data_IF_903602821442
#
_entry.id   IF_903602821442
#
_cell.length_a   1.000
_cell.length_b   1.000
_cell.length_c   1.000
_cell.angle_alpha   90.00
_cell.angle_beta   90.00
_cell.angle_gamma   90.00
#
_symmetry.space_group_name_H-M   'P 1'
#
loop_
_entity.id
_entity.type
_entity.pdbx_description
1 polymer ?
#
# COMPACT_ATOMS: atom_id res chain seq x y z
N UNK A 1 -0.75 -14.77 33.27
CA UNK A 1 -0.27 -15.23 32.16
C UNK A 1 -0.91 -15.00 31.11
N UNK A 2 -0.16 -14.84 29.66
CA UNK A 2 -1.60 -14.85 28.41
C UNK A 2 -1.85 -16.41 27.88
N UNK A 3 -2.72 -16.37 27.85
CA UNK A 3 -3.22 -18.18 27.44
C UNK A 3 -2.56 -18.38 26.09
N UNK A 4 -1.87 -19.48 26.22
CA UNK A 4 -1.65 -19.79 24.67
C UNK A 4 -1.96 -21.26 24.12
N UNK A 5 -2.43 -21.01 22.34
CA UNK A 5 -3.72 -22.24 21.87
C UNK A 5 -2.31 -22.00 20.63
N UNK A 6 -1.71 -23.85 20.46
CA UNK A 6 -1.20 -23.90 19.83
C UNK A 6 -1.56 -24.48 18.51
N UNK A 7 -1.48 -24.38 17.30
CA UNK A 7 -2.41 -24.47 16.40
C UNK A 7 -2.62 -26.32 16.15
N UNK A 8 -1.64 -26.85 16.34
CA UNK A 8 -1.09 -28.20 16.71
C UNK A 8 -2.33 -29.28 17.80
N UNK A 9 -2.42 -28.85 18.73
CA UNK A 9 -3.54 -28.68 19.81
C UNK A 9 -4.71 -28.96 18.80
N UNK A 10 -5.25 -28.22 17.77
CA UNK A 10 -6.26 -28.27 17.14
C UNK A 10 -6.44 -28.72 15.98
N UNK A 11 -4.77 -29.98 15.94
CA UNK A 11 -5.21 -31.29 14.30
C UNK A 11 -4.81 -30.60 13.59
N UNK A 12 -3.70 -29.17 13.28
CA UNK A 12 -2.64 -28.51 12.67
C UNK A 12 -1.56 -29.87 12.28
N UNK A 13 -0.96 -29.84 10.72
CA UNK A 13 -0.12 -30.02 10.71
C UNK A 13 1.05 -29.86 10.23
N UNK A 14 2.32 -29.52 10.16
CA UNK A 14 3.20 -28.73 10.16
C UNK A 14 4.13 -29.55 8.81
N UNK A 15 3.34 -29.91 7.81
CA UNK A 15 4.08 -30.77 6.43
C UNK A 15 4.09 -30.00 5.13
N UNK A 16 3.36 -28.39 5.16
CA UNK A 16 3.50 -27.77 4.12
C UNK A 16 2.01 -28.65 3.15
N UNK A 17 1.31 -29.43 3.56
CA UNK A 17 0.11 -30.42 2.44
C UNK A 17 -1.05 -30.78 2.74
N UNK A 18 -1.23 -30.85 4.54
CA UNK A 18 -2.38 -31.11 4.88
C UNK A 18 -3.01 -29.52 5.22
N UNK A 19 -4.10 -29.56 5.12
CA UNK A 19 -5.31 -28.08 5.06
C UNK A 19 -5.55 -28.04 6.42
N UNK A 20 -5.02 -27.22 6.85
CA UNK A 20 -4.58 -26.65 8.53
C UNK A 20 -5.69 -25.39 9.17
N UNK A 21 -6.42 -24.95 7.29
CA UNK A 21 -7.08 -24.13 8.11
C UNK A 21 -8.59 -24.20 9.01
N UNK A 22 -9.29 -25.09 9.15
CA UNK A 22 -9.97 -25.39 10.44
C UNK A 22 -9.44 -25.49 11.68
N UNK A 23 -8.08 -26.07 11.75
CA UNK A 23 -7.53 -25.83 13.02
C UNK A 23 -6.92 -24.86 13.31
N UNK A 24 -6.18 -24.10 12.45
CA UNK A 24 -5.99 -22.39 12.75
C UNK A 24 -7.20 -21.11 13.42
N UNK A 25 -8.35 -21.94 12.54
CA UNK A 25 -9.38 -20.71 12.87
C UNK A 25 -10.26 -21.23 13.48
N UNK A 26 -9.64 -22.58 14.42
CA UNK A 26 -10.73 -22.95 15.28
C UNK A 26 -9.82 -22.47 16.70
N UNK A 27 -8.29 -22.56 16.40
CA UNK A 27 -7.76 -21.92 17.91
C UNK A 27 -8.01 -20.37 17.96
N UNK A 28 -8.15 -19.99 16.45
CA UNK A 28 -8.14 -18.09 16.88
C UNK A 28 -9.88 -17.95 17.12
N UNK A 29 -10.76 -19.33 17.13
CA UNK A 29 -12.10 -18.72 18.21
C UNK A 29 -11.88 -19.21 19.45
N UNK A 30 -11.26 -20.08 19.58
CA UNK A 30 -11.29 -20.29 20.97
C UNK A 30 -10.53 -19.14 22.05
N UNK A 31 -9.70 -18.85 21.54
CA UNK A 31 -8.66 -18.00 21.83
C UNK A 31 -9.63 -16.55 22.17
N UNK A 32 -10.62 -16.25 21.12
CA UNK A 32 -10.97 -15.21 21.47
C UNK A 32 -12.14 -15.44 22.40
N UNK A 33 -13.00 -16.39 22.52
CA UNK A 33 -13.66 -17.13 23.39
C UNK A 33 -13.24 -16.97 24.89
N UNK A 34 -12.13 -17.51 25.05
CA UNK A 34 -11.49 -17.37 26.54
C UNK A 34 -11.05 -16.10 27.05
N UNK A 35 -11.36 -14.93 26.25
CA UNK A 35 -11.35 -13.44 26.55
C UNK A 35 -9.47 -13.22 25.82
N UNK A 36 -9.22 -13.52 24.83
CA UNK A 36 -8.04 -12.86 24.49
C UNK A 36 -6.39 -13.90 24.56
N UNK A 37 -5.24 -14.01 24.07
CA UNK A 37 -4.29 -14.89 24.30
C UNK A 37 -3.48 -14.49 23.01
N UNK A 38 -2.63 -16.07 22.90
CA UNK A 38 -1.87 -15.93 21.80
C UNK A 38 -2.20 -17.48 21.17
N UNK A 39 -2.69 -17.32 19.73
CA UNK A 39 -2.51 -18.19 18.88
C UNK A 39 -1.04 -18.86 18.37
N UNK A 40 -0.77 -20.13 18.42
CA UNK A 40 1.11 -20.23 17.83
C UNK A 40 0.93 -21.11 17.07
N UNK A 41 1.57 -20.33 15.81
CA UNK A 41 1.91 -21.44 14.97
C UNK A 41 3.55 -21.92 15.38
N UNK A 42 3.69 -23.26 15.50
CA UNK A 42 4.80 -23.41 15.96
C UNK A 42 6.24 -23.71 14.62
N UNK A 43 7.32 -24.37 15.22
CA UNK A 43 7.73 -24.97 13.96
C UNK A 43 7.33 -25.99 12.89
N UNK A 44 7.17 -25.55 11.88
CA UNK A 44 6.54 -26.74 10.65
C UNK A 44 5.97 -25.47 9.58
N UNK A 45 5.29 -25.81 7.96
CA UNK A 45 5.10 -25.43 7.53
C UNK A 45 3.52 -25.74 7.34
N UNK A 46 2.41 -24.97 7.45
CA UNK A 46 1.34 -25.44 7.65
C UNK A 46 0.29 -24.30 6.39
N UNK A 47 -0.20 -25.83 5.74
CA UNK A 47 -1.03 -24.90 4.44
C UNK A 47 -2.83 -24.42 4.56
N UNK A 48 -3.14 -23.49 4.75
CA UNK A 48 -3.91 -22.27 5.24
C UNK A 48 -4.96 -21.96 3.82
N UNK A 49 -5.98 -21.65 3.93
CA UNK A 49 -6.92 -20.77 3.27
C UNK A 49 -7.67 -19.78 3.97
N UNK A 50 -8.02 -18.73 3.42
CA UNK A 50 -8.52 -17.86 4.26
C UNK A 50 -9.46 -17.64 5.46
N UNK A 51 -8.58 -16.97 6.74
CA UNK A 51 -9.18 -17.06 8.03
C UNK A 51 -9.49 -15.55 8.36
N UNK A 52 -10.55 -15.88 9.88
CA UNK A 52 -11.45 -14.66 9.94
C UNK A 52 -10.59 -14.40 11.37
N UNK A 53 -10.02 -13.06 11.72
CA UNK A 53 -9.65 -12.65 12.84
C UNK A 53 -10.74 -12.24 13.83
N UNK A 54 -10.69 -12.66 14.87
CA UNK A 54 -11.44 -12.23 16.23
C UNK A 54 -10.33 -11.11 17.11
N UNK A 55 -11.56 -10.36 18.12
CA UNK A 55 -10.56 -9.70 18.74
C UNK A 55 -9.91 -10.26 20.21
N UNK A 56 -8.67 -9.29 20.22
CA UNK A 56 -8.19 -10.41 21.61
C UNK A 56 -7.10 -11.02 20.70
N UNK A 57 -6.96 -12.06 19.82
CA UNK A 57 -6.14 -12.49 19.19
C UNK A 57 -4.82 -11.92 18.43
N UNK A 58 -3.81 -12.41 19.14
CA UNK A 58 -2.55 -12.89 18.75
C UNK A 58 -1.67 -13.73 18.23
N UNK A 59 -1.80 -13.78 16.77
CA UNK A 59 -1.50 -15.06 15.90
C UNK A 59 -0.10 -14.69 15.54
N UNK A 60 0.93 -16.00 16.46
CA UNK A 60 1.99 -15.58 16.65
C UNK A 60 2.65 -16.70 15.42
N UNK A 61 3.72 -16.68 14.51
CA UNK A 61 4.58 -17.29 14.34
C UNK A 61 5.68 -17.57 14.44
N UNK A 62 6.13 -18.78 15.31
CA UNK A 62 7.59 -19.39 15.30
C UNK A 62 8.60 -18.76 14.06
N UNK A 63 10.06 -18.55 14.69
CA UNK A 63 11.15 -17.90 13.55
C UNK A 63 10.93 -19.14 12.79
N UNK A 64 10.96 -20.36 12.73
CA UNK A 64 10.95 -21.75 12.07
C UNK A 64 9.94 -22.16 11.14
N UNK A 65 8.55 -21.13 11.97
CA UNK A 65 7.28 -21.22 11.73
C UNK A 65 6.88 -20.54 9.64
N UNK A 66 5.92 -21.27 9.20
CA UNK A 66 5.59 -21.13 7.89
C UNK A 66 4.08 -20.92 7.55
N UNK A 67 3.21 -20.28 7.18
CA UNK A 67 1.71 -19.88 6.62
C UNK A 67 1.82 -20.10 4.96
N UNK A 68 1.52 -20.92 4.75
CA UNK A 68 1.60 -21.57 3.21
C UNK A 68 0.28 -21.17 2.85
N UNK A 69 -0.72 -20.15 2.10
CA UNK A 69 -1.42 -19.73 1.76
C UNK A 69 -1.65 -20.70 0.56
N UNK A 70 -2.86 -21.59 0.29
CA UNK A 70 -3.08 -22.48 -0.65
C UNK A 70 -3.61 -21.54 -1.87
N UNK A 71 -3.47 -22.29 -3.20
CA UNK A 71 -3.35 -22.14 -4.27
C UNK A 71 -4.66 -22.23 -5.23
N UNK A 72 -5.81 -22.38 -4.75
CA UNK A 72 -6.94 -23.20 -5.15
C UNK A 72 -7.74 -21.71 -4.76
N UNK A 73 -8.19 -21.07 -6.45
CA UNK A 73 -8.87 -19.72 -6.32
C UNK A 73 -10.17 -19.78 -6.02
N UNK A 74 -10.65 -21.10 -6.22
CA UNK A 74 -12.17 -21.46 -5.54
C UNK A 74 -12.19 -21.41 -3.93
N UNK A 75 -11.34 -21.13 -3.52
CA UNK A 75 -11.58 -21.77 -1.48
C UNK A 75 -11.59 -20.46 -1.38
N UNK A 76 -11.22 -19.16 -1.80
CA UNK A 76 -11.44 -17.66 -1.34
C UNK A 76 -12.69 -17.25 -1.62
N UNK A 77 -13.48 -17.05 -0.71
CA UNK A 77 -14.95 -16.44 -0.73
C UNK A 77 -14.61 -14.74 -1.02
N UNK A 78 -16.07 -14.11 -1.18
CA UNK A 78 -15.91 -12.69 -1.78
C UNK A 78 -16.42 -12.47 -0.55
N UNK A 79 -15.81 -10.77 0.10
CA UNK A 79 -16.70 -10.17 1.34
C UNK A 79 -17.86 -9.39 0.80
N UNK A 80 -19.03 -9.59 1.13
CA UNK A 80 -20.25 -8.28 0.64
C UNK A 80 -20.05 -7.49 1.56
N UNK A 81 -20.76 -6.36 1.23
CA UNK A 81 -20.98 -5.30 1.87
C UNK A 81 -21.75 -5.54 3.36
N UNK A 82 -21.09 -4.69 4.48
CA UNK A 82 -21.21 -4.96 5.77
C UNK A 82 -21.37 -3.36 6.30
N UNK A 83 -21.66 -2.85 7.82
CA UNK A 83 -21.60 -2.05 8.39
C UNK A 83 -20.51 -1.18 8.33
N UNK A 84 -19.61 -1.67 8.19
CA UNK A 84 -18.06 -1.12 8.24
C UNK A 84 -17.35 -0.49 7.22
N UNK A 85 -17.83 -0.89 5.71
CA UNK A 85 -17.77 0.09 4.09
C UNK A 85 -18.57 -0.85 3.31
N UNK A 86 -18.58 -0.34 2.04
CA UNK A 86 -19.45 -0.67 1.17
C UNK A 86 -18.04 -1.06 -0.28
N UNK A 87 -19.15 -1.48 -1.32
CA UNK A 87 -18.14 -1.64 -2.45
C UNK A 87 -17.98 -0.98 -3.36
N UNK A 88 -16.88 0.02 -3.20
CA UNK A 88 -16.97 0.86 -4.03
C UNK A 88 -16.49 0.77 -5.49
N UNK A 89 -16.09 1.48 -6.49
CA UNK A 89 -15.68 1.36 -7.81
C UNK A 89 -13.91 0.30 -7.39
N UNK A 90 -13.32 1.34 -6.81
CA UNK A 90 -12.28 0.32 -7.23
C UNK A 90 -11.91 -1.05 -6.88
N UNK A 91 -12.98 -1.54 -6.31
CA UNK A 91 -12.81 -2.64 -4.95
C UNK A 91 -13.50 -3.96 -5.68
N UNK A 92 -14.69 -3.50 -6.89
CA UNK A 92 -15.99 -4.72 -6.98
C UNK A 92 -15.16 -6.17 -7.30
N UNK A 93 -13.80 -5.99 -8.03
CA UNK A 93 -12.99 -7.35 -8.48
C UNK A 93 -11.79 -7.86 -7.70
N UNK A 94 -12.22 -7.13 -6.14
CA UNK A 94 -10.60 -7.48 -4.97
C UNK A 94 -11.54 -7.59 -3.81
N UNK A 95 -12.54 -7.94 -3.34
CA UNK A 95 -13.13 -8.90 -2.60
C UNK A 95 -12.46 -10.34 -1.95
N UNK A 96 -11.83 -10.55 -2.43
CA UNK A 96 -11.51 -11.85 -1.68
C UNK A 96 -9.97 -11.69 -1.00
N UNK A 97 -9.86 -12.14 0.18
CA UNK A 97 -8.82 -12.11 1.25
C UNK A 97 -8.45 -13.54 1.79
N UNK A 98 -6.84 -13.55 2.27
CA UNK A 98 -6.21 -14.62 3.01
C UNK A 98 -6.51 -14.11 4.67
N UNK A 99 -6.08 -13.51 4.94
CA UNK A 99 -6.74 -12.94 6.38
C UNK A 99 -7.48 -11.93 6.52
N UNK A 100 -8.54 -11.90 7.32
CA UNK A 100 -9.67 -10.50 7.27
C UNK A 100 -10.06 -10.39 8.98
N UNK A 101 -10.03 -9.56 8.90
CA UNK A 101 -10.92 -9.03 10.56
C UNK A 101 -11.94 -7.61 10.42
N UNK A 102 -13.01 -7.62 10.91
CA UNK A 102 -13.97 -6.57 10.35
C UNK A 102 -14.56 -6.36 12.09
N UNK A 103 -14.33 -4.85 11.85
CA UNK A 103 -14.56 -4.59 13.49
C UNK A 103 -14.24 -5.75 15.03
N UNK A 104 -12.84 -5.54 14.62
CA UNK A 104 -12.36 -6.45 15.42
C UNK A 104 -11.11 -5.59 16.34
N UNK A 105 -10.80 -5.61 17.68
CA UNK A 105 -9.95 -4.78 18.13
C UNK A 105 -8.93 -5.77 19.36
N UNK A 106 -7.69 -5.36 19.51
CA UNK A 106 -6.62 -6.06 20.29
C UNK A 106 -5.99 -6.98 19.30
N UNK A 107 -5.43 -6.69 18.08
CA UNK A 107 -5.29 -7.86 17.26
C UNK A 107 -3.90 -7.59 16.95
N UNK A 108 -3.19 -8.72 16.67
CA UNK A 108 -1.49 -8.66 15.88
C UNK A 108 -1.45 -10.16 15.29
N UNK A 109 -0.52 -9.99 14.15
CA UNK A 109 0.05 -11.42 13.03
C UNK A 109 1.08 -11.06 13.67
N UNK A 110 2.13 -11.36 14.14
CA UNK A 110 3.72 -11.27 14.65
C UNK A 110 4.30 -12.75 14.68
N UNK A 111 5.81 -11.79 15.21
CA UNK A 111 6.64 -13.53 14.94
C UNK A 111 7.79 -12.95 14.27
N UNK A 112 8.93 -14.21 14.04
CA UNK A 112 10.04 -14.18 13.67
C UNK A 112 9.87 -15.15 12.35
N UNK A 113 8.68 -15.72 12.01
CA UNK A 113 8.39 -16.33 11.23
C UNK A 113 7.65 -15.91 9.73
N UNK A 114 7.16 -16.51 8.49
CA UNK A 114 7.18 -16.32 7.38
C UNK A 114 5.65 -16.75 7.06
N UNK A 115 4.93 -16.07 6.28
CA UNK A 115 3.40 -15.93 5.35
C UNK A 115 3.87 -15.64 4.06
N UNK A 116 3.58 -16.87 3.29
CA UNK A 116 3.79 -17.21 1.72
C UNK A 116 2.39 -17.11 1.51
N UNK A 117 2.13 -15.51 0.84
CA UNK A 117 0.87 -16.39 0.21
C UNK A 117 0.87 -16.47 -1.52
N UNK A 118 1.37 -17.36 -1.70
CA UNK A 118 2.21 -17.51 -3.01
C UNK A 118 1.55 -17.07 -4.42
N UNK A 119 1.68 -15.29 -4.44
CA UNK A 119 1.13 -14.54 -5.70
C UNK A 119 1.57 -15.51 -6.95
N UNK A 120 2.21 -16.01 -6.89
CA UNK A 120 2.58 -16.39 -8.40
C UNK A 120 2.11 -17.39 -8.78
N UNK A 121 1.14 -18.18 -8.09
CA UNK A 121 0.36 -18.96 -8.20
C UNK A 121 -1.11 -18.29 -9.08
N UNK A 122 -1.63 -17.14 -8.63
CA UNK A 122 -2.62 -16.38 -9.68
C UNK A 122 -2.05 -15.34 -10.21
N UNK A 123 -0.74 -14.77 -10.64
CA UNK A 123 -0.43 -13.72 -11.28
C UNK A 123 0.51 -13.80 -12.40
N UNK A 124 0.37 -13.80 -13.26
CA UNK A 124 1.24 -13.91 -14.57
C UNK A 124 2.44 -13.10 -14.07
N UNK A 125 4.04 -13.18 -14.04
CA UNK A 125 4.93 -12.56 -13.95
C UNK A 125 5.76 -12.57 -15.55
N UNK A 126 5.85 -11.55 -16.09
CA UNK A 126 6.57 -12.13 -17.34
C UNK A 126 8.06 -12.04 -17.09
N UNK A 127 8.95 -12.83 -17.81
CA UNK A 127 10.08 -13.01 -17.29
C UNK A 127 10.86 -12.01 -17.91
N UNK A 128 10.55 -11.51 -19.15
CA UNK A 128 11.52 -10.93 -20.12
C UNK A 128 11.31 -9.82 -19.79
N UNK A 129 10.30 -9.39 -19.21
CA UNK A 129 10.02 -7.64 -18.35
C UNK A 129 11.15 -7.02 -17.63
N UNK A 130 12.02 -6.32 -17.29
CA UNK A 130 13.02 -5.97 -16.68
C UNK A 130 11.86 -5.70 -15.00
N UNK A 131 13.07 -6.21 -14.08
CA UNK A 131 12.03 -6.13 -13.13
C UNK A 131 12.10 -4.34 -12.74
N UNK A 132 12.60 -3.39 -12.74
CA UNK A 132 12.30 -2.42 -12.71
C UNK A 132 11.80 -2.02 -14.43
N UNK A 133 10.54 -1.01 -13.95
CA UNK A 133 9.81 -1.04 -14.89
C UNK A 133 9.94 0.62 -15.95
N UNK A 134 10.66 0.92 -16.36
CA UNK A 134 9.75 1.52 -17.64
C UNK A 134 8.86 1.14 -18.27
N UNK A 135 8.10 -0.29 -17.72
CA UNK A 135 7.58 -0.97 -18.62
C UNK A 135 6.01 -1.67 -17.72
N UNK A 136 5.73 -0.93 -16.71
CA UNK A 136 4.72 -1.63 -15.85
C UNK A 136 3.55 -1.43 -16.64
N UNK A 137 2.97 -0.52 -17.23
CA UNK A 137 2.05 -0.76 -18.85
C UNK A 137 1.61 -1.63 -19.35
N UNK A 138 2.98 -2.39 -19.64
CA UNK A 138 3.11 -3.27 -20.34
C UNK A 138 3.01 -4.67 -19.72
N UNK A 139 2.67 -4.80 -18.22
CA UNK A 139 1.97 -5.81 -17.38
C UNK A 139 0.84 -6.24 -17.85
N UNK A 140 0.33 -7.23 -17.62
CA UNK A 140 -0.99 -8.68 -17.92
C UNK A 140 -1.56 -8.65 -16.45
N UNK A 141 -2.62 -7.51 -16.83
CA UNK A 141 -3.01 -8.03 -15.34
C UNK A 141 -4.66 -8.94 -14.97
N UNK A 142 -3.88 -10.23 -14.00
CA UNK A 142 -4.61 -11.25 -14.26
C UNK A 142 -5.98 -10.64 -13.44
N UNK A 143 -7.19 -11.39 -12.62
CA UNK A 143 -8.06 -11.20 -11.76
C UNK A 143 -7.21 -11.03 -10.30
N UNK A 144 -7.71 -10.33 -9.87
CA UNK A 144 -6.76 -10.18 -8.28
C UNK A 144 -7.67 -11.54 -7.36
N UNK A 145 -7.00 -12.57 -7.18
CA UNK A 145 -7.35 -14.01 -6.52
C UNK A 145 -6.43 -14.33 -5.58
N UNK A 146 -6.71 -14.32 -4.17
CA UNK A 146 -7.16 -13.27 -3.51
C UNK A 146 -6.15 -11.79 -3.54
N UNK A 147 -7.54 -10.75 -3.70
CA UNK A 147 -6.50 -9.36 -3.98
C UNK A 147 -6.51 -9.01 -2.39
N UNK A 148 -6.51 -9.39 -1.86
CA UNK A 148 -6.25 -8.71 -0.39
C UNK A 148 -5.71 -10.10 0.63
N UNK A 149 -4.38 -9.65 0.56
CA UNK A 149 -3.84 -10.68 1.63
C UNK A 149 -3.76 -10.49 3.08
N UNK A 150 -3.56 -8.86 3.93
CA UNK A 150 -4.00 -8.77 5.40
C UNK A 150 -5.46 -8.05 5.09
N UNK A 151 -6.71 -8.14 5.39
CA UNK A 151 -7.30 -6.95 5.71
C UNK A 151 -8.16 -6.90 6.19
N UNK A 152 -7.81 -5.92 7.13
CA UNK A 152 -8.82 -5.06 8.60
C UNK A 152 -9.76 -4.19 7.90
N UNK A 153 -10.73 -3.97 8.55
CA UNK A 153 -11.74 -2.83 8.39
C UNK A 153 -12.84 -2.33 9.61
N UNK A 154 -12.95 -1.47 10.01
CA UNK A 154 -13.50 -1.01 11.33
C UNK A 154 -12.82 -1.17 12.31
N UNK A 155 -11.14 -1.29 12.44
CA UNK A 155 -10.76 -2.37 13.43
C UNK A 155 -9.83 -1.40 14.53
N UNK A 156 -9.31 -1.64 15.53
CA UNK A 156 -8.27 -0.70 16.23
C UNK A 156 -7.58 -1.56 16.86
N UNK A 157 -6.32 -0.90 17.29
CA UNK A 157 -5.20 -1.39 18.11
C UNK A 157 -5.22 -2.90 17.11
N UNK A 158 -3.91 -2.36 16.16
CA UNK A 158 -3.84 -3.25 14.89
C UNK A 158 -2.27 -4.08 15.23
N UNK A 159 -1.49 -5.10 15.34
CA UNK A 159 -0.28 -4.86 15.19
C UNK A 159 0.24 -6.19 14.13
N UNK A 160 1.25 -5.73 13.37
CA UNK A 160 2.07 -6.50 12.31
C UNK A 160 3.15 -6.27 12.78
N UNK A 161 3.91 -7.59 13.24
CA UNK A 161 5.32 -7.22 13.73
C UNK A 161 6.45 -8.55 13.60
N UNK A 162 7.77 -8.45 13.35
CA UNK A 162 8.97 -8.77 12.99
C UNK A 162 8.62 -10.27 12.00
N UNK A 163 7.97 -10.32 10.71
CA UNK A 163 7.21 -11.01 9.75
C UNK A 163 7.83 -10.84 8.74
N UNK A 164 8.33 -11.86 8.31
CA UNK A 164 8.75 -11.85 6.16
C UNK A 164 7.15 -12.41 5.99
N UNK A 165 6.71 -11.27 4.89
CA UNK A 165 5.63 -11.75 4.48
C UNK A 165 6.24 -11.83 2.38
N UNK A 166 5.80 -12.91 1.61
CA UNK A 166 6.45 -13.16 0.64
C UNK A 166 5.04 -12.96 -0.57
N UNK A 167 5.18 -12.70 -1.49
CA UNK A 167 4.80 -12.85 -2.58
C UNK A 167 3.09 -13.17 -2.91
N UNK A 168 2.62 -12.02 -2.51
CA UNK A 168 1.31 -11.09 -2.29
C UNK A 168 0.37 -10.84 -3.62
N UNK A 169 -0.79 -11.62 -4.03
CA UNK A 169 -0.86 -12.00 -5.18
C UNK A 169 -2.15 -10.53 -5.84
N UNK A 170 -2.07 -9.84 -4.83
CA UNK A 170 -2.38 -8.42 -4.79
C UNK A 170 -2.21 -7.36 -3.94
N UNK A 171 -2.47 -6.74 -2.61
CA UNK A 171 -2.51 -5.99 -1.61
C UNK A 171 -1.87 -6.49 -0.95
N UNK A 172 -0.37 -6.79 -0.22
CA UNK A 172 -0.37 -7.20 1.09
C UNK A 172 -0.77 -6.91 2.37
N UNK A 173 -1.07 -5.74 2.14
CA UNK A 173 -2.45 -5.36 4.04
C UNK A 173 -3.01 -4.32 3.07
N UNK A 174 -4.19 -4.04 3.52
CA UNK A 174 -5.31 -3.57 3.70
C UNK A 174 -6.00 -3.17 5.24
N UNK A 175 -5.57 -1.85 5.35
CA UNK A 175 -6.36 -1.04 6.90
C UNK A 175 -7.27 -0.08 5.70
N UNK A 176 -8.89 0.20 6.45
CA UNK A 176 -9.75 0.42 5.80
C UNK A 176 -10.73 1.10 7.08
N UNK A 177 -10.71 2.07 6.69
CA UNK A 177 -11.53 2.50 8.37
C UNK A 177 -11.08 2.26 10.08
N UNK A 178 -9.82 1.78 10.28
CA UNK A 178 -8.67 1.35 11.25
C UNK A 178 -8.09 2.42 12.01
N UNK A 179 -7.65 1.98 13.04
CA UNK A 179 -7.43 3.72 14.17
C UNK A 179 -6.34 2.21 14.65
N UNK A 180 -4.91 3.34 15.29
CA UNK A 180 -4.52 2.72 15.88
C UNK A 180 -3.59 1.80 16.27
N UNK A 181 -2.98 1.81 14.31
CA UNK A 181 -2.09 1.09 13.55
C UNK A 181 -0.99 0.49 13.77
N UNK A 182 0.08 -0.27 13.98
CA UNK A 182 1.76 -0.22 14.17
C UNK A 182 2.13 -1.54 13.00
N UNK A 183 2.67 -1.13 12.14
CA UNK A 183 3.82 -2.52 11.47
C UNK A 183 4.99 -1.72 11.76
N UNK A 184 5.97 -2.62 12.30
CA UNK A 184 7.30 -2.70 12.61
C UNK A 184 7.82 -4.07 12.05
N UNK A 185 9.41 -3.56 12.06
CA UNK A 185 10.24 -5.15 11.99
C UNK A 185 9.46 -6.15 10.47
N UNK A 186 8.72 -5.45 9.67
CA UNK A 186 8.17 -6.33 8.66
C UNK A 186 8.86 -6.19 7.34
N UNK A 187 9.74 -7.54 6.60
CA UNK A 187 10.09 -7.49 5.48
C UNK A 187 8.24 -8.36 4.40
N UNK A 188 8.52 -7.30 3.65
CA UNK A 188 7.38 -7.61 2.58
C UNK A 188 8.15 -8.34 0.88
N UNK A 189 7.92 -8.93 0.21
CA UNK A 189 8.40 -9.40 -0.93
C UNK A 189 7.70 -9.64 -2.05
N UNK A 190 8.02 -8.67 -3.16
CA UNK A 190 7.23 -9.60 -4.03
C UNK A 190 8.22 -9.28 -5.12
N UNK A 191 7.81 -9.82 -6.36
CA UNK A 191 8.45 -9.85 -7.95
C UNK A 191 8.15 -8.64 -8.29
N UNK A 192 8.82 -7.66 -8.35
CA UNK A 192 8.61 -6.19 -8.66
C UNK A 192 8.12 -5.81 -10.14
N UNK A 193 7.81 -7.27 -11.12
CA UNK A 193 7.25 -7.01 -12.16
C UNK A 193 5.88 -7.59 -11.65
N UNK A 194 5.43 -8.26 -10.47
CA UNK A 194 3.71 -8.15 -10.21
C UNK A 194 3.17 -7.08 -9.96
N UNK A 195 2.18 -6.71 -10.76
CA UNK A 195 1.12 -6.43 -10.59
C UNK A 195 0.36 -5.92 -9.92
N UNK A 196 0.11 -4.79 -8.68
CA UNK A 196 -1.00 -4.56 -7.86
C UNK A 196 -0.62 -5.29 -6.59
N UNK A 197 0.69 -6.01 -6.47
CA UNK A 197 1.28 -6.39 -5.31
C UNK A 197 1.83 -5.31 -4.31
N UNK A 198 1.01 -4.46 -4.08
CA UNK A 198 0.59 -3.08 -3.06
C UNK A 198 1.76 -3.52 -1.86
N UNK A 199 2.41 -2.35 -0.54
CA UNK A 199 2.91 -3.03 0.48
C UNK A 199 1.80 -2.37 1.40
N UNK A 200 1.95 -1.61 2.23
CA UNK A 200 1.04 -0.78 3.39
C UNK A 200 0.12 -0.10 3.07
N UNK A 201 -1.31 -0.43 3.05
CA UNK A 201 -2.52 0.34 2.01
C UNK A 201 -3.51 1.06 3.23
N UNK A 202 -3.06 2.18 3.59
CA UNK A 202 -4.17 3.05 4.65
C UNK A 202 -5.04 3.43 3.77
N UNK A 203 -6.52 3.27 3.56
CA UNK A 203 -7.45 3.82 3.39
C UNK A 203 -8.74 4.29 4.49
N UNK A 204 -8.80 5.66 4.48
CA UNK A 204 -9.46 6.50 5.92
C UNK A 204 -9.08 6.51 6.84
N UNK A 205 -7.63 5.65 7.32
CA UNK A 205 -7.48 5.46 8.61
C UNK A 205 -6.48 6.51 9.43
N UNK A 206 -6.83 6.57 10.65
CA UNK A 206 -6.07 7.69 11.67
C UNK A 206 -5.31 6.92 12.96
N UNK A 207 -3.88 7.21 13.17
CA UNK A 207 -2.69 6.91 14.02
C UNK A 207 -2.43 6.25 13.46
N UNK A 208 -1.77 5.85 12.69
CA UNK A 208 -0.25 4.91 12.08
C UNK A 208 1.09 4.78 12.14
N UNK A 209 1.22 4.63 12.59
CA UNK A 209 3.05 3.94 13.10
C UNK A 209 3.07 2.94 11.77
N UNK A 210 4.42 3.17 11.37
CA UNK A 210 5.23 2.08 10.29
C UNK A 210 6.40 2.49 10.85
N UNK A 211 7.61 1.35 11.17
CA UNK A 211 8.90 1.51 11.63
C UNK A 211 9.60 0.36 10.99
N UNK A 212 11.09 0.18 10.64
CA UNK A 212 12.19 -0.42 10.71
C UNK A 212 11.66 -1.50 9.94
N UNK A 213 10.94 -1.52 8.30
CA UNK A 213 10.05 -2.71 7.68
C UNK A 213 10.96 -2.30 6.42
N UNK A 214 11.77 -3.68 5.59
CA UNK A 214 11.99 -3.31 4.37
C UNK A 214 10.90 -3.88 2.95
N UNK A 215 10.41 -3.06 2.68
CA UNK A 215 9.30 -3.32 1.63
C UNK A 215 10.03 -3.46 0.54
N UNK A 216 9.57 -4.62 -0.89
CA UNK A 216 10.04 -4.75 -2.14
C UNK A 216 8.53 -4.90 -3.20
N UNK A 217 8.00 -4.04 -3.46
CA UNK A 217 6.92 -4.46 -4.01
C UNK A 217 6.71 -4.53 -5.57
N UNK A 218 6.19 -5.04 -6.09
CA UNK A 218 6.02 -4.52 -7.83
C UNK A 218 4.88 -3.61 -7.71
N UNK A 219 3.72 -2.79 -6.88
CA UNK A 219 2.96 -1.64 -7.01
C UNK A 219 3.95 -1.11 -6.12
N UNK A 220 3.16 0.23 -5.68
CA UNK A 220 3.54 1.21 -4.34
C UNK A 220 4.15 0.21 -3.07
N UNK A 221 4.56 0.96 -2.60
CA UNK A 221 5.09 0.36 -1.20
C UNK A 221 4.43 0.97 -0.22
N UNK A 222 3.80 2.40 0.04
CA UNK A 222 3.34 3.08 1.20
C UNK A 222 1.96 4.05 0.51
N UNK A 223 1.31 3.36 0.99
CA UNK A 223 -0.12 4.55 -0.15
C UNK A 223 -0.94 4.68 1.48
N UNK A 224 -1.33 6.06 0.96
CA UNK A 224 -2.49 6.84 2.07
C UNK A 224 -3.55 7.52 1.49
N UNK A 225 -4.56 6.87 1.43
CA UNK A 225 -5.96 7.16 0.70
C UNK A 225 -6.89 7.68 1.88
N UNK A 226 -7.69 8.15 1.51
CA UNK A 226 -9.39 8.67 2.16
C UNK A 226 -10.56 8.47 1.45
N UNK A 227 -11.02 7.08 1.22
CA UNK A 227 -11.27 6.70 0.04
C UNK A 227 -13.17 6.69 0.53
N UNK A 228 -13.51 7.77 0.15
CA UNK A 228 -15.05 8.29 0.34
C UNK A 228 -16.03 7.38 0.38
N UNK A 229 -15.98 6.68 -0.68
CA UNK A 229 -16.77 5.76 -1.67
C UNK A 229 -17.22 4.40 -0.94
N UNK A 230 -16.27 4.17 0.15
CA UNK A 230 -16.22 3.01 0.99
C UNK A 230 -17.19 3.27 2.32
N UNK A 231 -17.91 4.85 2.18
CA UNK A 231 -18.73 5.17 3.38
C UNK A 231 -19.77 5.71 3.12
N UNK A 232 -20.84 5.74 4.10
CA UNK A 232 -22.08 6.46 3.99
C UNK A 232 -21.58 8.34 3.89
N UNK A 233 -20.47 8.47 4.45
CA UNK A 233 -19.92 9.64 5.12
C UNK A 233 -18.30 9.58 4.88
N UNK A 234 -17.72 10.43 3.93
CA UNK A 234 -16.85 11.08 4.11
C UNK A 234 -15.18 10.64 5.06
N UNK A 235 -14.74 10.15 5.05
CA UNK A 235 -13.64 9.73 6.39
C UNK A 235 -12.29 10.56 5.93
N UNK A 236 -11.51 11.02 6.80
CA UNK A 236 -10.48 11.31 6.48
C UNK A 236 -9.19 10.45 6.95
N UNK A 237 -7.80 10.47 6.14
CA UNK A 237 -7.16 9.52 6.69
C UNK A 237 -5.78 10.43 7.08
N UNK A 238 -5.26 10.69 8.17
CA UNK A 238 -4.62 11.09 8.89
C UNK A 238 -4.01 10.80 10.40
N UNK A 239 -2.46 11.70 10.71
CA UNK A 239 -1.81 11.36 11.81
C UNK A 239 -0.64 9.79 11.36
N UNK A 240 -0.33 9.72 10.02
CA UNK A 240 0.41 8.31 9.44
C UNK A 240 1.74 8.96 9.90
N UNK A 241 2.84 7.93 10.51
CA UNK A 241 4.10 8.15 10.62
C UNK A 241 4.83 6.86 9.55
N UNK A 242 5.52 7.57 9.14
CA UNK A 242 6.58 6.08 8.54
C UNK A 242 8.21 6.14 8.86
N UNK A 243 8.92 5.36 9.34
CA UNK A 243 10.09 5.82 9.47
C UNK A 243 11.26 4.52 9.49
N UNK A 244 12.08 4.73 9.24
CA UNK A 244 13.66 3.87 9.34
C UNK A 244 13.55 2.90 8.70
N UNK A 245 12.59 3.29 7.23
CA UNK A 245 12.32 2.00 6.17
C UNK A 245 13.30 1.59 4.98
N UNK A 246 13.15 0.72 4.35
CA UNK A 246 13.49 0.68 3.00
C UNK A 246 12.63 0.50 2.31
N UNK A 247 12.59 1.20 0.83
CA UNK A 247 11.16 0.99 0.07
C UNK A 247 11.69 0.65 -1.06
N UNK A 248 11.48 -0.35 -1.88
CA UNK A 248 11.53 -0.42 -4.13
C UNK A 248 10.20 -0.76 -4.42
N UNK A 249 10.20 -0.05 -5.26
CA UNK A 249 8.62 -0.35 -6.11
C UNK A 249 9.00 -0.37 -7.61
N UNK A 250 8.26 -1.03 -7.89
CA UNK A 250 8.23 -1.13 -9.11
C UNK A 250 6.66 -0.06 -9.62
N UNK A 251 6.29 0.99 -8.71
CA UNK A 251 5.54 1.86 -9.46
C UNK A 251 5.89 2.82 -8.08
N UNK A 252 5.66 3.15 -7.01
CA UNK A 252 5.50 4.78 -6.21
C UNK A 252 6.19 4.00 -5.11
N UNK A 253 7.30 4.63 -4.13
CA UNK A 253 7.88 3.96 -3.06
C UNK A 253 6.71 4.72 -2.29
N UNK A 254 5.87 5.76 -2.62
CA UNK A 254 5.25 6.53 -1.37
C UNK A 254 4.20 6.86 -2.15
N UNK A 255 2.64 6.76 -2.35
CA UNK A 255 1.72 7.02 -2.76
C UNK A 255 0.87 7.99 -2.01
N UNK A 256 0.23 9.18 -1.77
CA UNK A 256 -0.81 10.06 -1.35
C UNK A 256 -1.98 10.35 -2.33
N UNK A 257 -3.07 9.88 -2.09
CA UNK A 257 -4.42 9.94 -2.72
C UNK A 257 -4.20 9.02 -4.04
N UNK A 258 -5.59 8.68 -4.49
CA UNK A 258 -6.11 8.09 -5.85
C UNK A 258 -7.56 8.67 -5.74
N UNK A 259 -8.19 7.77 -7.04
CA UNK A 259 -9.19 8.68 -7.59
C UNK A 259 -10.21 8.63 -6.25
N UNK A 260 -10.99 9.24 -6.28
CA UNK A 260 -12.23 9.84 -5.36
C UNK A 260 -11.46 9.59 -3.79
N UNK A 261 -10.81 10.44 -3.44
CA UNK A 261 -10.13 10.28 -2.29
C UNK A 261 -10.18 12.06 -1.67
N UNK A 262 -10.73 11.73 -0.66
CA UNK A 262 -11.39 13.23 0.55
C UNK A 262 -10.26 13.33 0.45
N UNK A 263 -9.93 13.55 2.20
CA UNK A 263 -8.95 14.15 2.78
C UNK A 263 -7.77 13.58 3.31
N UNK A 264 -6.75 13.71 3.63
CA UNK A 264 -5.02 13.19 3.61
C UNK A 264 -4.19 14.17 4.47
N UNK A 265 -4.63 14.27 5.92
CA UNK A 265 -3.49 14.91 6.33
C UNK A 265 -2.63 14.28 7.86
N UNK A 266 -2.08 15.40 7.90
CA UNK A 266 -0.76 15.00 9.14
C UNK A 266 -0.17 13.89 9.09
N UNK A 267 0.74 13.66 8.02
CA UNK A 267 1.37 12.33 7.59
C UNK A 267 3.12 12.78 7.88
N UNK A 268 4.43 11.95 8.69
CA UNK A 268 5.25 12.51 7.97
C UNK A 268 5.77 11.23 7.34
N UNK A 269 6.93 11.34 6.81
CA UNK A 269 7.90 9.88 6.69
C UNK A 269 8.95 10.57 5.84
N UNK A 270 9.63 10.04 7.41
CA UNK A 270 11.27 10.35 7.61
C UNK A 270 12.07 9.24 7.71
N UNK A 271 13.65 9.29 7.83
CA UNK A 271 14.79 8.24 7.77
C UNK A 271 14.60 7.24 6.47
N UNK A 272 14.48 7.50 5.24
CA UNK A 272 13.69 6.37 4.39
C UNK A 272 15.02 5.81 3.44
N UNK A 273 15.41 4.70 2.95
CA UNK A 273 16.22 4.62 2.00
C UNK A 273 15.24 3.99 0.77
N UNK A 274 15.10 4.79 -0.29
CA UNK A 274 14.23 4.32 -1.46
C UNK A 274 15.10 4.23 -2.33
N UNK A 275 15.23 2.35 -2.29
CA UNK A 275 15.90 1.77 -3.55
C UNK A 275 15.35 2.02 -4.98
N UNK A 276 16.43 1.72 -5.46
CA UNK A 276 15.95 2.12 -7.71
C UNK A 276 14.55 1.31 -7.61
N UNK A 277 13.45 3.19 -7.29
CA UNK A 277 12.42 2.33 -7.51
C UNK A 277 11.82 3.19 -9.11
N UNK A 278 10.31 3.16 -9.17
CA UNK A 278 10.09 3.87 -10.48
C UNK A 278 9.97 4.81 -10.41
N UNK A 279 9.26 5.31 -9.54
CA UNK A 279 8.98 7.09 -8.92
C UNK A 279 9.11 6.93 -7.05
N UNK A 280 9.75 8.00 -6.76
CA UNK A 280 9.74 8.50 -4.94
C UNK A 280 8.00 8.73 -4.89
N UNK A 281 7.87 9.59 -4.52
CA UNK A 281 6.67 10.65 -3.65
C UNK A 281 5.73 10.83 -4.53
N UNK A 282 4.85 10.20 -4.59
CA UNK A 282 3.50 11.37 -5.75
C UNK A 282 2.25 11.47 -5.08
N UNK A 283 2.02 12.69 -5.18
CA UNK A 283 0.25 13.13 -4.67
C UNK A 283 -0.42 13.43 -5.74
N UNK A 284 -1.33 12.21 -5.98
CA UNK A 284 -2.20 11.98 -7.16
C UNK A 284 -3.70 11.95 -7.07
N UNK A 285 -4.26 12.53 -7.82
CA UNK A 285 -5.87 12.19 -8.19
C UNK A 285 -6.03 12.37 -9.43
N UNK A 286 -6.27 10.98 -10.11
CA UNK A 286 -6.88 10.98 -11.14
C UNK A 286 -8.27 10.81 -11.37
N UNK A 287 -8.72 11.06 -12.65
CA UNK A 287 -10.33 11.06 -12.49
C UNK A 287 -10.79 9.99 -12.39
N UNK A 288 -12.10 9.65 -12.39
CA UNK A 288 -12.41 8.17 -12.77
C UNK A 288 -12.59 7.71 -14.27
N UNK A 289 -13.08 9.22 -15.13
CA UNK A 289 -13.44 8.71 -16.39
C UNK A 289 -12.19 8.21 -17.17
N UNK A 290 -10.84 8.55 -16.79
CA UNK A 290 -9.80 8.22 -17.16
C UNK A 290 -9.35 6.88 -17.86
N UNK A 291 -10.06 6.14 -16.54
CA UNK A 291 -10.66 4.69 -16.55
C UNK A 291 -11.22 3.87 -17.09
N UNK A 292 -12.61 4.92 -17.60
CA UNK A 292 -13.23 4.39 -19.12
C UNK A 292 -13.34 4.55 -20.02
N UNK A 293 -12.36 5.32 -20.25
CA UNK A 293 -11.49 5.90 -21.49
C UNK A 293 -10.93 4.47 -22.32
N UNK A 294 -10.07 3.75 -21.71
CA UNK A 294 -9.09 2.35 -21.68
C UNK A 294 -10.10 1.42 -22.49
N UNK A 295 -9.23 0.81 -23.38
CA UNK A 295 -10.24 -0.33 -24.64
C UNK A 295 -9.58 -1.35 -23.64
N UNK A 296 -9.89 -2.43 -23.01
CA UNK A 296 -11.38 -2.69 -22.35
C UNK A 296 -11.14 -1.59 -21.43
N UNK A 297 -12.42 -0.85 -20.92
CA UNK A 297 -12.42 0.01 -19.56
C UNK A 297 -11.99 -0.74 -18.54
N UNK A 298 -11.04 -0.10 -17.53
CA UNK A 298 -10.76 -0.76 -16.45
C UNK A 298 -11.80 -1.57 -15.38
N UNK A 299 -12.83 -0.40 -15.42
CA UNK A 299 -14.18 -0.76 -14.39
C UNK A 299 -15.46 -0.37 -15.70
N UNK A 300 -15.54 -1.80 -16.31
CA UNK A 300 -16.85 -1.57 -17.23
C UNK A 300 -18.27 -1.33 -16.40
N UNK A 301 -18.05 -1.90 -15.19
CA UNK A 301 -19.67 -2.26 -14.46
C UNK A 301 -19.69 -0.80 -13.23
N UNK A 302 -18.92 0.42 -13.74
CA UNK A 302 -19.20 1.70 -13.01
C UNK A 302 -20.14 2.09 -13.26
N UNK A 303 -21.14 2.29 -12.33
CA UNK A 303 -22.49 3.30 -12.74
C UNK A 303 -22.56 4.32 -13.00
N UNK A 304 -23.09 5.08 -13.96
CA UNK A 304 -23.43 6.41 -14.51
C UNK A 304 -24.54 6.88 -14.20
N UNK A 305 -25.10 8.51 -14.06
CA UNK A 305 -23.33 9.04 -13.65
C UNK A 305 -23.05 8.87 -13.13
N UNK A 306 -21.76 9.49 -12.69
CA UNK A 306 -20.45 9.15 -11.34
C UNK A 306 -21.60 9.92 -9.48
N UNK A 307 -21.36 9.34 -8.71
CA UNK A 307 -21.82 9.51 -7.39
C UNK A 307 -20.91 10.80 -7.86
N UNK A 308 -21.67 11.65 -7.23
CA UNK A 308 -20.75 12.92 -6.52
C UNK A 308 -19.98 12.90 -5.32
N UNK A 309 -18.63 13.25 -5.01
CA UNK A 309 -18.05 12.93 -4.61
C UNK A 309 -17.10 14.51 -3.50
N UNK A 310 -17.26 14.27 -2.44
CA UNK A 310 -16.12 15.54 -1.91
C UNK A 310 -15.10 16.00 -2.71
N UNK A 311 -14.32 17.15 -2.37
CA UNK A 311 -12.98 17.26 -2.99
C UNK A 311 -12.23 17.07 -2.60
N UNK A 312 -11.12 16.49 -3.13
CA UNK A 312 -9.66 15.95 -2.75
C UNK A 312 -9.03 16.90 -1.92
N UNK A 313 -8.62 16.60 -0.89
CA UNK A 313 -7.52 17.80 -0.39
C UNK A 313 -6.42 16.86 0.54
N UNK A 314 -5.66 17.97 0.25
CA UNK A 314 -4.12 16.94 1.17
C UNK A 314 -3.54 18.31 1.81
N UNK A 315 -2.98 18.09 2.88
CA UNK A 315 -2.55 18.82 3.96
C UNK A 315 -1.25 18.52 4.70
N UNK A 316 -0.41 19.47 5.42
CA UNK A 316 0.33 19.08 6.42
C UNK A 316 1.33 17.85 6.27
N UNK A 317 2.09 17.54 5.43
CA UNK A 317 2.80 16.39 4.76
C UNK A 317 4.57 16.79 4.86
N UNK A 318 5.23 16.05 5.66
CA UNK A 318 6.90 16.04 5.97
C UNK A 318 7.37 14.87 5.01
N UNK A 319 8.16 14.94 4.53
CA UNK A 319 9.20 13.95 3.66
C UNK A 319 11.05 14.41 4.01
N UNK A 320 11.21 13.91 4.83
CA UNK A 320 12.49 14.16 5.91
C UNK A 320 13.09 13.18 5.79
N UNK A 321 14.48 14.01 5.66
CA UNK A 321 15.79 12.53 5.98
C UNK A 321 15.63 11.46 4.89
N UNK A 322 15.81 11.64 3.81
CA UNK A 322 15.60 10.64 2.24
C UNK A 322 16.66 10.50 2.08
N UNK A 323 17.52 9.21 1.54
CA UNK A 323 17.95 8.88 0.57
C UNK A 323 17.76 8.43 -0.57
N UNK A 324 17.29 8.57 -1.95
CA UNK A 324 16.97 7.74 -2.75
C UNK A 324 17.15 7.29 -4.51
N UNK A 325 17.01 6.45 -4.71
CA UNK A 325 17.50 6.19 -6.51
C UNK A 325 16.09 5.99 -6.98
N UNK A 326 15.76 6.65 -8.38
CA UNK A 326 14.53 6.59 -8.97
C UNK A 326 14.92 6.71 -10.58
N UNK A 327 13.85 5.78 -11.24
CA UNK A 327 13.93 6.04 -12.91
C UNK A 327 12.95 7.02 -13.11
N UNK A 328 12.19 7.55 -11.95
CA UNK A 328 11.25 8.58 -12.71
C UNK A 328 11.67 9.30 -11.74
N UNK A 329 11.03 10.56 -11.60
CA UNK A 329 10.96 11.65 -10.14
C UNK A 329 10.89 11.24 -9.13
N UNK A 330 11.90 11.91 -8.06
CA UNK A 330 11.43 11.55 -6.47
C UNK A 330 10.35 11.97 -6.04
N UNK A 331 9.90 13.31 -6.72
CA UNK A 331 8.55 14.19 -6.03
C UNK A 331 7.44 14.44 -7.23
N UNK A 332 6.26 14.26 -7.32
CA UNK A 332 5.17 14.81 -8.18
C UNK A 332 4.09 15.04 -7.48
N UNK A 333 3.44 16.35 -7.78
CA UNK A 333 1.75 16.30 -8.01
C UNK A 333 1.36 16.17 -9.02
N UNK A 334 0.61 15.26 -9.29
CA UNK A 334 -0.49 15.09 -10.60
C UNK A 334 -2.22 15.21 -10.25
N UNK A 335 -2.56 16.03 -10.53
CA UNK A 335 -3.98 16.71 -10.48
C UNK A 335 -4.81 16.81 -11.05
N UNK A 336 -4.28 16.95 -12.60
CA UNK A 336 -4.71 17.86 -13.81
C UNK A 336 -6.14 16.88 -14.28
N UNK A 337 -6.54 15.98 -13.82
CA UNK A 337 -7.26 14.59 -14.90
C UNK A 337 -8.62 14.91 -13.51
N UNK A 338 -8.27 15.46 -12.79
CA UNK A 338 -9.58 15.48 -11.48
C UNK A 338 -9.91 16.95 -11.08
N UNK A 339 -10.99 17.42 -11.58
CA UNK A 339 -11.70 18.84 -11.29
C UNK A 339 -12.30 19.32 -9.83
N UNK A 340 -12.85 17.86 -9.07
CA UNK A 340 -13.22 17.77 -7.67
C UNK A 340 -11.60 18.14 -6.93
N UNK A 341 -10.71 18.61 -7.17
CA UNK A 341 -9.91 19.00 -6.11
C UNK A 341 -9.80 20.24 -5.01
N UNK A 342 -10.01 20.30 -4.25
CA UNK A 342 -9.70 22.06 -3.04
C UNK A 342 -8.61 22.29 -3.09
N UNK A 343 -7.51 22.05 -2.18
CA UNK A 343 -6.61 22.20 -2.26
C UNK A 343 -5.29 21.03 -1.68
N UNK A 344 -4.15 21.19 -2.44
CA UNK A 344 -2.82 20.77 -1.99
C UNK A 344 -1.87 21.53 -1.24
N UNK A 345 -1.53 21.69 0.24
CA UNK A 345 -0.88 22.57 0.65
C UNK A 345 0.04 22.50 2.26
N UNK A 346 0.88 22.88 2.42
CA UNK A 346 1.54 22.97 3.59
C UNK A 346 3.04 20.99 3.16
N UNK A 347 3.76 21.63 2.46
CA UNK A 347 4.02 19.87 2.08
C UNK A 347 5.73 20.02 1.98
N UNK A 348 6.73 19.66 2.58
CA UNK A 348 7.77 20.25 2.43
C UNK A 348 8.47 19.15 2.38
N UNK A 349 9.98 18.76 1.27
CA UNK A 349 10.69 17.74 1.94
C UNK A 349 11.64 18.30 1.77
N UNK A 350 12.88 17.84 3.14
CA UNK A 350 13.58 18.32 3.94
C UNK A 350 15.04 17.05 4.22
N UNK A 351 16.17 17.53 4.09
CA UNK A 351 17.37 17.10 3.55
C UNK A 351 16.76 15.43 2.85
N UNK A 352 16.95 16.05 1.45
CA UNK A 352 16.91 14.93 0.72
C UNK A 352 17.71 14.57 -0.82
N UNK A 353 18.68 13.49 -0.83
CA UNK A 353 19.34 13.31 -1.51
C UNK A 353 18.48 11.99 -2.32
N UNK A 354 18.73 12.79 -3.72
CA UNK A 354 18.01 11.52 -4.90
C UNK A 354 18.78 11.76 -6.47
N UNK A 355 19.38 10.31 -6.47
CA UNK A 355 19.52 10.41 -8.30
C UNK A 355 17.81 10.03 -9.09
N UNK A 356 18.13 10.83 -9.92
CA UNK A 356 16.82 10.66 -10.64
C UNK A 356 17.13 10.55 -11.86
N UNK A 357 15.67 9.86 -12.86
CA UNK A 357 15.99 10.23 -14.41
C UNK A 357 15.26 11.16 -14.93
N UNK A 358 14.33 11.36 -14.08
CA UNK A 358 13.25 12.73 -14.08
C UNK A 358 13.10 13.50 -13.62
N UNK A 359 13.08 14.49 -13.99
CA UNK A 359 12.84 16.18 -12.61
C UNK A 359 11.13 16.05 -12.12
N UNK A 360 11.18 16.37 -10.84
CA UNK A 360 10.27 16.66 -10.07
C UNK A 360 8.97 17.49 -10.37
N UNK A 361 8.02 17.87 -10.66
CA UNK A 361 6.92 18.24 -11.26
C UNK A 361 5.19 18.70 -10.40
N UNK A 362 4.71 19.53 -10.35
CA UNK A 362 3.30 20.30 -10.56
C UNK A 362 2.40 20.39 -11.18
N UNK A 363 1.64 19.02 -11.45
CA UNK A 363 0.95 19.53 -12.48
C UNK A 363 -0.67 19.18 -12.17
N UNK A 364 -1.37 20.43 -12.44
CA UNK A 364 -2.31 21.11 -11.80
C UNK A 364 -3.28 21.93 -12.72
N UNK A 365 -3.96 22.33 -12.16
CA UNK A 365 -5.22 23.20 -12.55
C UNK A 365 -5.18 24.44 -12.23
N UNK A 366 -5.74 25.45 -12.74
CA UNK A 366 -5.41 27.10 -11.93
C UNK A 366 -6.06 27.12 -10.74
N UNK A 367 -7.88 26.05 -10.59
CA UNK A 367 -8.45 26.18 -9.80
C UNK A 367 -8.16 25.30 -8.54
N UNK A 368 -7.00 24.40 -8.93
CA UNK A 368 -6.56 23.73 -7.77
C UNK A 368 -5.68 24.82 -6.87
N UNK A 369 -5.86 24.92 -5.81
CA UNK A 369 -5.12 25.60 -4.51
C UNK A 369 -4.03 24.80 -4.06
N UNK A 370 -3.00 24.57 -4.87
CA UNK A 370 -1.85 24.04 -4.94
C UNK A 370 -0.72 25.19 -4.27
N UNK A 371 -0.20 25.30 -3.02
CA UNK A 371 0.52 26.19 -1.99
C UNK A 371 1.33 25.78 -1.34
N UNK A 372 2.28 26.48 -0.69
CA UNK A 372 2.94 25.84 1.09
C UNK A 372 3.95 24.88 0.24
N UNK A 373 4.70 24.98 -0.66
CA UNK A 373 5.38 23.76 -1.02
C UNK A 373 6.98 24.32 -0.84
N UNK A 374 7.36 23.52 -0.14
CA UNK A 374 8.62 23.60 0.76
C UNK A 374 9.81 22.53 0.37
N UNK A 375 11.15 23.26 -0.31
CA UNK A 375 12.19 22.60 -0.75
C UNK A 375 13.22 22.55 0.05
N UNK A 376 13.54 21.86 1.15
CA UNK A 376 15.12 22.62 1.59
C UNK A 376 15.89 21.64 1.84
N UNK A 377 17.54 21.75 1.64
CA UNK A 377 18.27 21.14 1.86
C UNK A 377 18.14 20.18 0.89
N UNK A 378 17.99 20.13 -0.23
CA UNK A 378 17.17 18.85 -1.20
C UNK A 378 18.23 19.08 -2.26
N UNK A 379 19.40 18.11 -2.52
CA UNK A 379 20.29 17.47 -3.91
C UNK A 379 19.83 16.32 -4.73
N UNK A 380 19.44 16.78 -6.01
CA UNK A 380 19.01 16.07 -6.89
C UNK A 380 20.17 15.85 -7.99
N UNK A 381 20.46 14.70 -8.14
CA UNK A 381 21.38 14.11 -9.48
C UNK A 381 20.82 13.50 -10.63
N UNK A 382 20.98 14.10 -11.10
CA UNK A 382 20.18 13.76 -12.27
C UNK A 382 20.96 12.83 -13.47
N UNK A 383 20.28 11.61 -13.87
CA UNK A 383 21.24 10.64 -14.70
C UNK A 383 20.09 10.17 -15.40
N UNK A 384 21.17 9.87 -16.74
CA UNK A 384 19.87 9.06 -17.97
C UNK A 384 19.54 8.00 -17.72
N UNK A 385 18.23 7.26 -17.96
CA UNK A 385 17.79 6.10 -17.55
C UNK A 385 16.82 5.60 -18.86
N UNK A 386 17.65 4.81 -19.93
CA UNK A 386 17.74 4.17 -21.05
C UNK A 386 16.20 3.24 -20.65
N UNK A 387 15.65 2.93 -19.67
CA UNK A 387 14.76 2.44 -19.48
C UNK A 387 13.63 2.83 -19.67
N UNK A 388 13.63 3.96 -19.39
CA UNK A 388 12.35 5.25 -19.65
C UNK A 388 11.73 5.82 -20.82
N UNK A 389 13.04 5.70 -21.63
CA UNK A 389 13.06 6.12 -23.03
C UNK A 389 11.53 6.03 -23.78
N UNK A 390 10.82 5.19 -23.52
CA UNK A 390 9.84 4.96 -23.85
C UNK A 390 8.52 5.13 -22.96
N UNK A 391 8.62 5.88 -21.83
CA UNK A 391 7.94 5.86 -21.02
C UNK A 391 6.80 7.18 -21.32
N UNK A 392 5.83 6.98 -21.15
CA UNK A 392 4.76 7.67 -21.09
C UNK A 392 4.55 9.13 -20.72
N UNK A 393 4.14 10.17 -21.27
CA UNK A 393 4.90 11.67 -20.91
C UNK A 393 4.02 12.20 -19.23
N UNK A 394 3.40 10.72 -18.40
CA UNK A 394 2.88 11.18 -17.36
C UNK A 394 4.00 10.84 -16.18
N UNK A 395 5.19 10.39 -16.92
CA UNK A 395 6.59 9.84 -16.00
C UNK A 395 7.49 11.43 -15.63
N UNK A 396 6.94 12.74 -15.72
CA UNK A 396 7.85 13.81 -15.83
C UNK A 396 8.73 14.27 -17.00
N UNK A 397 8.59 15.65 -17.15
CA UNK A 397 9.33 16.22 -18.19
C UNK A 397 11.10 15.97 -18.21
N UNK A 398 11.48 17.07 -18.98
CA UNK A 398 13.06 16.88 -19.31
C UNK A 398 13.16 18.55 -18.09
N UNK A 399 12.30 18.98 -18.11
CA UNK A 399 12.52 20.22 -17.01
C UNK A 399 12.07 20.13 -15.61
N UNK A 400 12.41 20.76 -14.85
CA UNK A 400 11.92 21.26 -13.82
C UNK A 400 10.52 21.50 -13.62
N UNK A 401 8.97 21.49 -13.39
CA UNK A 401 8.01 22.20 -13.53
C UNK A 401 7.53 22.70 -12.39
N UNK A 402 7.63 23.45 -11.42
CA UNK A 402 7.01 23.56 -9.76
C UNK A 402 6.00 24.84 -10.08
N UNK A 403 5.85 25.80 -11.26
CA UNK A 403 5.22 27.08 -11.70
C UNK A 403 3.67 26.97 -11.27
N UNK A 404 2.78 25.79 -11.72
CA UNK A 404 1.88 25.70 -11.23
C UNK A 404 1.51 26.11 -9.82
N UNK A 405 2.51 26.01 -8.90
CA UNK A 405 1.91 25.91 -7.42
C UNK A 405 2.28 27.62 -6.84
N UNK A 406 1.56 27.70 -5.63
CA UNK A 406 2.04 29.08 -5.15
C UNK A 406 2.92 28.86 -4.23
N UNK A 407 3.49 29.91 -3.40
CA UNK A 407 4.23 30.24 -2.32
C UNK A 407 5.15 28.86 -1.97
N UNK A 408 6.14 28.10 -3.57
CA UNK A 408 7.06 27.48 -3.35
C UNK A 408 8.17 28.08 -3.03
N UNK A 409 8.73 27.52 -2.07
CA UNK A 409 10.36 27.93 -1.21
C UNK A 409 11.22 26.90 -1.67
N UNK A 410 12.44 27.21 -2.19
CA UNK A 410 13.79 26.86 -1.89
C UNK A 410 14.76 26.77 -1.21
N UNK A 411 15.56 26.15 -0.60
CA UNK A 411 16.14 26.56 0.53
C UNK A 411 17.20 25.77 0.52
N UNK A 412 19.06 25.82 -0.13
CA UNK A 412 19.81 24.93 -0.32
C UNK A 412 19.31 23.95 -1.43
N UNK A 413 18.56 24.50 -2.29
CA UNK A 413 18.23 23.03 -3.66
C UNK A 413 19.51 23.13 -4.53
N UNK A 414 19.78 22.06 -4.71
CA UNK A 414 20.88 22.23 -5.71
C UNK A 414 20.33 20.82 -7.28
N UNK A 415 20.61 21.08 -7.72
CA UNK A 415 20.81 19.85 -9.32
C UNK A 415 21.99 19.79 -10.10
N UNK A 416 22.56 18.81 -10.03
CA UNK A 416 23.47 18.61 -10.47
C UNK A 416 23.05 17.13 -11.89
N UNK A 417 23.67 17.74 -12.92
CA UNK A 417 23.43 16.87 -14.56
C UNK A 417 25.09 15.80 -14.59
N UNK A 418 24.57 14.71 -14.53
CA UNK A 418 25.54 14.05 -14.88
C UNK A 418 25.65 13.93 -16.49
N UNK A 419 26.21 13.97 -17.26
CA UNK A 419 26.21 14.21 -18.50
C UNK A 419 26.48 12.73 -19.52
#
# INVERSE_FOLDING_TARGET
>A
MSRLFDIREFGAVGDGKFDCTAAIQQAIDRCSEAGGGTVLAASGTYLFYPLRFRSGVRLEIAWDGVLLAGTDPSRYPEIGENPYWKVGYALRNNRRYVFYGEGVEHVAICGEGKIDFQGKSFQHVDPALPELCGTWWKRKHDPLIPGRSIFFVGSRDIRLEGLTLLDSAGWFTWFLDCEDIRVSHVAMHADLRMPNSDGIHFGSCRNAIVSDCDLHTGDDCIIVRAMQEQFDEPKVCENITVTNCILQSGAQAIRIGWTHDYVMRNCVFSNLVIRRSRTGIGVTSPAIRDFDQRDPPRYPDTPKPYPEVKPFAVENLLFANIEAETIGPIFFIKLTDNEAVDFVRNIALRGVHAVCGRYPFIDALPAHHVSDIEFSDVTLEMKAQPEIADAPANYGGAALELHKAKDVVFDHFRIRETL
#
